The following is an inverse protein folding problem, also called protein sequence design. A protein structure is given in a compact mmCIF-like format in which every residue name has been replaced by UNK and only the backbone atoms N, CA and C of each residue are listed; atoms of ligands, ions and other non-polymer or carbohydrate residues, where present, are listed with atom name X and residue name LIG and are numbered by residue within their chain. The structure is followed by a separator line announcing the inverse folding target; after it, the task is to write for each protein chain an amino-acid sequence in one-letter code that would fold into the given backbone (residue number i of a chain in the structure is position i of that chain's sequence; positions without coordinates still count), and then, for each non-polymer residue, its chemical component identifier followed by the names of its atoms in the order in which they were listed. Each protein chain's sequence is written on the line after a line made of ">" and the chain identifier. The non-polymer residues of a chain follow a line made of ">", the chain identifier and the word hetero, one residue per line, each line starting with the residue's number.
data_IF_874034794294
#
_entry.id   IF_874034794294
#
_cell.length_a   1.000
_cell.length_b   1.000
_cell.length_c   1.000
_cell.angle_alpha   90.00
_cell.angle_beta   90.00
_cell.angle_gamma   90.00
#
_symmetry.space_group_name_H-M   'P 1'
#
loop_
_entity.id
_entity.type
_entity.pdbx_description
1 polymer ?
#
# COMPACT_ATOMS: atom_id res chain seq x y z
N UNK A 1 0.81 -8.98 9.39
CA UNK A 1 -0.56 -9.38 9.96
C UNK A 1 -1.12 -10.46 9.46
N UNK A 2 -1.82 -10.72 8.09
CA UNK A 2 -2.37 -11.61 7.78
C UNK A 2 -1.51 -12.83 7.71
N UNK A 3 -0.38 -12.99 7.66
CA UNK A 3 0.80 -14.13 7.33
C UNK A 3 1.37 -14.86 9.24
N UNK A 4 1.07 -13.71 10.02
CA UNK A 4 1.31 -14.49 11.56
C UNK A 4 -0.09 -14.78 11.93
N UNK A 5 -0.87 -14.88 11.61
CA UNK A 5 -2.30 -15.39 11.81
C UNK A 5 -2.57 -16.84 11.18
N UNK A 6 -1.97 -16.65 10.09
CA UNK A 6 -1.52 -18.09 9.24
C UNK A 6 -0.69 -19.21 9.95
N UNK A 7 0.62 -18.58 10.46
CA UNK A 7 1.09 -19.56 11.20
C UNK A 7 0.96 -19.95 12.03
N UNK A 8 -0.30 -19.23 13.10
CA UNK A 8 -0.54 -20.00 13.95
C UNK A 8 -1.68 -21.02 13.36
N UNK A 9 -2.42 -21.02 12.16
CA UNK A 9 -3.23 -21.50 11.98
C UNK A 9 -3.07 -22.87 11.62
N UNK A 10 -2.10 -22.69 11.02
CA UNK A 10 -0.78 -24.06 10.54
C UNK A 10 -0.17 -24.85 11.73
N UNK A 11 0.09 -24.05 12.69
CA UNK A 11 0.77 -24.78 13.75
C UNK A 11 -0.56 -25.94 14.35
N UNK A 12 -1.42 -24.91 14.50
CA UNK A 12 -2.86 -25.84 14.66
C UNK A 12 -3.24 -27.31 13.83
N UNK A 13 -3.33 -26.65 12.72
CA UNK A 13 -3.19 -28.04 11.52
C UNK A 13 -2.47 -28.92 11.68
N UNK A 14 -1.19 -28.84 11.93
CA UNK A 14 -0.14 -29.62 12.13
C UNK A 14 -0.32 -30.48 13.58
N UNK A 15 -0.45 -29.76 14.53
CA UNK A 15 -0.88 -30.01 15.99
C UNK A 15 -1.98 -31.52 15.75
N UNK A 16 -3.17 -31.14 15.33
CA UNK A 16 -4.52 -31.63 15.54
C UNK A 16 -4.38 -33.07 13.84
N UNK A 17 -3.77 -32.80 12.89
CA UNK A 17 -3.49 -33.82 11.87
C UNK A 17 -4.59 -33.61 10.51
N UNK A 18 -5.16 -32.27 11.00
CA UNK A 18 -6.06 -32.12 9.97
C UNK A 18 -5.59 -31.53 8.67
N UNK A 19 -4.38 -31.26 8.50
CA UNK A 19 -3.48 -30.80 7.13
C UNK A 19 -3.68 -32.57 6.27
N UNK A 20 -3.76 -33.75 7.05
CA UNK A 20 -4.01 -34.87 6.20
C UNK A 20 -5.61 -35.30 5.84
N UNK A 21 -6.31 -34.16 6.14
CA UNK A 21 -7.64 -34.09 5.01
C UNK A 21 -7.59 -33.92 3.65
N UNK A 22 -6.56 -33.31 3.05
CA UNK A 22 -6.71 -33.81 1.22
C UNK A 22 -6.25 -35.19 0.72
N UNK A 23 -5.55 -35.54 1.53
CA UNK A 23 -5.11 -36.65 1.46
C UNK A 23 -6.30 -38.18 1.70
N UNK A 24 -7.22 -38.06 2.53
CA UNK A 24 -8.00 -38.87 2.74
C UNK A 24 -9.33 -38.35 1.67
N UNK A 25 -9.94 -37.33 1.61
CA UNK A 25 -10.27 -37.06 0.18
C UNK A 25 -10.18 -37.24 -0.91
N UNK A 26 -9.07 -37.21 -1.30
CA UNK A 26 -8.77 -38.03 -3.10
C UNK A 26 -9.10 -39.46 -2.22
N UNK A 27 -8.60 -40.05 -1.41
CA UNK A 27 -8.84 -41.46 -1.41
C UNK A 27 -10.29 -42.02 -1.59
N UNK A 28 -11.13 -40.99 -0.53
CA UNK A 28 -12.42 -41.78 -0.32
C UNK A 28 -13.09 -41.17 -1.79
N UNK A 29 -12.43 -39.87 -2.51
CA UNK A 29 -12.99 -39.39 -4.55
C UNK A 29 -12.99 -40.87 -4.76
N UNK A 30 -11.69 -41.57 -4.84
CA UNK A 30 -11.51 -42.30 -5.69
C UNK A 30 -12.37 -43.69 -5.47
N UNK A 31 -12.04 -44.03 -4.31
CA UNK A 31 -12.79 -45.26 -3.78
C UNK A 31 -14.59 -45.19 -3.98
N UNK A 32 -15.09 -44.07 -4.03
CA UNK A 32 -16.36 -43.53 -4.44
C UNK A 32 -16.68 -43.89 -5.85
N UNK A 33 -15.32 -43.57 -6.55
CA UNK A 33 -15.63 -43.40 -8.52
C UNK A 33 -15.25 -45.15 -8.68
N UNK A 34 -14.74 -45.74 -7.81
CA UNK A 34 -14.50 -46.73 -8.40
C UNK A 34 -15.78 -48.29 -7.93
N UNK A 35 -16.60 -47.93 -7.06
CA UNK A 35 -18.13 -48.33 -6.96
C UNK A 35 -18.95 -47.57 -7.68
N UNK A 36 -18.68 -46.49 -8.33
CA UNK A 36 -19.49 -46.26 -9.81
C UNK A 36 -19.17 -47.15 -11.20
N UNK A 37 -18.00 -47.16 -10.58
CA UNK A 37 -17.76 -47.86 -12.35
C UNK A 37 -17.72 -49.26 -11.94
N UNK A 38 -19.19 -49.81 -12.58
CA UNK A 38 -19.38 -50.97 -12.57
C UNK A 38 -18.21 -52.13 -13.17
N UNK A 39 -18.38 -53.19 -12.99
CA UNK A 39 -17.22 -54.27 -13.14
C UNK A 39 -16.54 -54.56 -14.73
N UNK A 40 -16.78 -54.33 -15.46
CA UNK A 40 -16.71 -54.05 -17.00
C UNK A 40 -15.55 -53.29 -17.60
N UNK A 41 -14.40 -52.69 -17.00
CA UNK A 41 -13.02 -52.94 -17.61
C UNK A 41 -11.85 -53.28 -16.94
N UNK A 42 -11.71 -54.17 -17.84
CA UNK A 42 -10.65 -54.49 -17.60
C UNK A 42 -9.13 -53.97 -17.39
N UNK A 43 -8.01 -54.23 -16.51
CA UNK A 43 -7.13 -53.65 -15.87
C UNK A 43 -7.48 -52.35 -14.87
N UNK A 44 -8.54 -52.09 -14.30
CA UNK A 44 -9.07 -51.26 -13.00
C UNK A 44 -7.90 -50.98 -12.47
N UNK A 45 -7.00 -52.32 -11.60
CA UNK A 45 -6.30 -52.20 -10.52
C UNK A 45 -5.09 -51.04 -10.81
N UNK A 46 -4.30 -51.39 -12.19
CA UNK A 46 -3.14 -50.56 -12.46
C UNK A 46 -3.50 -49.16 -12.71
N UNK A 47 -4.94 -48.93 -13.84
CA UNK A 47 -5.32 -47.57 -13.62
C UNK A 47 -5.63 -46.89 -12.77
N UNK A 48 -6.19 -47.11 -11.80
CA UNK A 48 -6.83 -46.40 -10.59
C UNK A 48 -5.52 -46.19 -9.56
N UNK A 49 -4.35 -47.42 -9.56
CA UNK A 49 -3.17 -47.15 -8.63
C UNK A 49 -2.66 -45.73 -9.10
N UNK A 50 -2.28 -45.64 -10.39
CA UNK A 50 -1.14 -44.36 -10.93
C UNK A 50 -2.18 -43.71 -10.70
N UNK A 51 -3.56 -43.45 -11.10
CA UNK A 51 -4.30 -42.14 -10.95
C UNK A 51 -4.31 -41.52 -8.99
N UNK A 52 -4.96 -42.18 -8.13
CA UNK A 52 -4.35 -41.79 -6.97
C UNK A 52 -2.88 -41.65 -6.41
N UNK A 53 -1.49 -41.67 -7.30
CA UNK A 53 -0.71 -41.86 -6.71
C UNK A 53 -0.08 -40.07 -7.51
N UNK A 54 -0.23 -39.97 -9.27
CA UNK A 54 -0.19 -38.71 -9.36
C UNK A 54 -1.48 -37.60 -8.17
N UNK A 55 -2.40 -37.87 -8.14
CA UNK A 55 -3.64 -36.93 -7.38
C UNK A 55 -2.56 -37.01 -5.70
N UNK A 56 -2.37 -37.99 -4.96
CA UNK A 56 -1.56 -37.88 -3.72
C UNK A 56 0.26 -36.89 -3.94
N UNK A 57 0.95 -37.49 -5.01
CA UNK A 57 2.07 -36.52 -5.35
C UNK A 57 1.46 -35.12 -5.49
N UNK A 58 0.42 -35.02 -6.35
CA UNK A 58 -0.10 -33.64 -6.86
C UNK A 58 -0.47 -32.52 -5.09
N UNK A 59 -0.98 -33.42 -4.48
CA UNK A 59 -1.48 -32.82 -3.44
C UNK A 59 -0.01 -32.39 -1.96
N UNK A 60 0.61 -33.54 -2.21
CA UNK A 60 1.79 -33.20 -1.43
C UNK A 60 2.78 -31.82 -1.63
N UNK A 61 3.00 -31.80 -2.81
CA UNK A 61 3.27 -30.61 -3.77
C UNK A 61 3.09 -29.29 -3.09
N UNK A 62 1.20 -29.29 -3.44
CA UNK A 62 0.51 -28.13 -3.41
C UNK A 62 0.94 -27.77 -1.54
N UNK A 63 0.60 -29.12 -1.02
CA UNK A 63 1.03 -28.55 0.97
C UNK A 63 1.90 -27.89 0.96
N UNK A 64 3.13 -28.71 0.47
CA UNK A 64 4.42 -28.45 0.47
C UNK A 64 4.71 -26.79 0.38
N UNK A 65 4.57 -26.30 -1.25
CA UNK A 65 4.60 -25.20 -1.88
C UNK A 65 3.65 -24.46 -1.57
N UNK A 66 2.78 -24.18 -1.34
CA UNK A 66 2.01 -23.49 -0.80
C UNK A 66 1.46 -23.44 0.35
N UNK A 67 1.43 -24.45 1.16
CA UNK A 67 0.89 -24.62 2.89
C UNK A 67 1.89 -24.22 3.79
N UNK A 68 3.07 -25.24 3.75
CA UNK A 68 3.85 -24.68 4.73
C UNK A 68 5.12 -23.62 4.62
N UNK A 69 5.20 -22.66 5.92
CA UNK A 69 5.30 -21.18 6.21
C UNK A 69 7.38 -21.56 6.23
N UNK A 70 7.81 -21.78 5.29
CA UNK A 70 9.19 -21.73 5.26
C UNK A 70 10.16 -20.41 5.22
N UNK A 71 9.42 -19.56 4.62
CA UNK A 71 10.26 -17.98 4.31
C UNK A 71 10.39 -17.41 5.47
N UNK A 72 10.93 -16.59 6.13
CA UNK A 72 11.23 -15.59 7.41
C UNK A 72 10.62 -14.03 6.56
N UNK A 73 9.84 -13.71 6.74
CA UNK A 73 9.41 -11.99 6.36
C UNK A 73 9.41 -11.10 7.43
N UNK A 74 10.50 -10.14 7.48
CA UNK A 74 10.57 -9.32 8.93
C UNK A 74 9.49 -8.04 8.11
N UNK A 75 8.66 -7.69 8.86
CA UNK A 75 8.09 -6.57 9.02
C UNK A 75 9.13 -5.14 9.16
N UNK A 76 9.77 -4.82 9.82
CA UNK A 76 10.96 -3.52 10.53
C UNK A 76 11.64 -3.46 9.35
N UNK A 77 11.69 -3.97 7.90
CA UNK A 77 12.62 -3.68 6.87
C UNK A 77 11.78 -3.41 5.64
N UNK A 78 10.30 -2.40 5.67
CA UNK A 78 10.02 -2.30 4.46
C UNK A 78 10.80 -1.12 4.23
N UNK A 79 11.95 -1.36 3.26
CA UNK A 79 12.41 -0.20 2.72
C UNK A 79 11.36 0.59 1.55
N UNK A 80 11.21 1.58 1.84
CA UNK A 80 10.14 2.63 0.51
C UNK A 80 11.20 2.75 -0.76
N UNK A 81 11.23 2.32 -1.52
CA UNK A 81 12.02 2.90 -2.45
C UNK A 81 11.40 4.76 -3.04
N UNK A 82 12.11 5.55 -2.24
CA UNK A 82 11.60 6.92 -3.05
C UNK A 82 12.32 7.49 -3.91
N UNK A 83 13.37 6.75 -5.03
CA UNK A 83 13.82 7.38 -6.07
C UNK A 83 13.11 8.41 -6.86
N UNK A 84 11.34 7.32 -6.67
CA UNK A 84 10.55 8.23 -8.05
C UNK A 84 9.98 8.87 -7.28
N UNK A 85 9.72 8.99 -5.86
CA UNK A 85 9.25 10.38 -5.16
C UNK A 85 10.02 11.62 -5.12
N UNK A 86 11.77 11.50 -5.26
CA UNK A 86 12.20 12.55 -5.99
C UNK A 86 12.18 12.87 -7.21
N UNK A 87 12.41 12.19 -8.06
CA UNK A 87 11.82 12.38 -9.16
C UNK A 87 10.72 13.35 -9.85
N UNK A 88 9.63 12.86 -9.04
CA UNK A 88 8.00 13.48 -9.45
C UNK A 88 8.13 14.66 -8.41
N UNK A 89 9.13 15.22 -7.59
CA UNK A 89 9.32 16.16 -6.42
C UNK A 89 7.43 15.91 -5.76
N UNK A 90 7.47 14.50 -5.49
CA UNK A 90 6.09 14.07 -4.20
C UNK A 90 6.67 14.17 -2.96
N UNK A 91 6.82 14.89 -1.76
CA UNK A 91 7.41 14.04 -0.88
C UNK A 91 6.28 12.98 -0.14
N UNK A 92 6.80 11.24 -0.58
CA UNK A 92 6.28 10.37 0.37
C UNK A 92 6.57 10.49 2.08
N UNK A 93 5.75 10.89 3.03
CA UNK A 93 6.03 11.00 4.00
C UNK A 93 6.48 9.49 4.96
N UNK A 94 7.17 8.69 5.33
CA UNK A 94 8.09 8.17 5.60
C UNK A 94 7.32 7.33 6.83
N UNK A 95 6.64 6.50 6.99
CA UNK A 95 5.28 5.64 8.41
C UNK A 95 6.15 6.20 9.27
N UNK A 96 6.91 6.56 9.48
CA UNK A 96 7.49 6.63 11.52
C UNK A 96 7.39 8.35 11.09
N UNK A 97 7.29 9.22 10.51
CA UNK A 97 6.64 10.44 10.63
C UNK A 97 5.35 10.65 10.40
N UNK A 98 4.72 9.63 10.13
CA UNK A 98 3.03 9.83 10.04
C UNK A 98 2.35 8.69 11.64
N UNK A 99 0.86 9.37 11.95
CA UNK A 99 0.57 8.73 13.03
C UNK A 99 0.18 7.28 12.94
N UNK A 100 0.78 6.32 11.30
CA UNK A 100 0.94 5.36 11.66
C UNK A 100 1.72 4.17 11.76
N UNK A 101 2.98 4.76 12.30
CA UNK A 101 4.36 4.34 12.67
C UNK A 101 4.27 3.23 13.87
N UNK A 102 3.22 2.97 14.68
CA UNK A 102 3.23 1.88 15.27
C UNK A 102 1.78 0.98 14.60
N UNK A 103 1.39 1.09 13.51
CA UNK A 103 0.39 -0.10 12.98
C UNK A 103 1.46 -0.95 11.83
N UNK A 104 2.77 -0.85 11.27
CA UNK A 104 3.61 -1.60 11.09
C UNK A 104 4.73 -2.48 11.78
N UNK A 105 4.82 -1.46 12.89
CA UNK A 105 6.02 -2.29 13.46
C UNK A 105 5.85 -3.33 14.52
N UNK A 106 4.88 -3.10 15.04
CA UNK A 106 4.51 -4.31 16.33
C UNK A 106 3.17 -5.34 16.23
N UNK A 107 4.01 -6.82 16.06
CA UNK A 107 2.83 -7.66 16.23
C UNK A 107 3.68 -8.31 17.36
N UNK A 108 3.77 -8.04 18.64
CA UNK A 108 5.16 -9.40 19.41
C UNK A 108 6.43 -9.31 19.06
N UNK A 109 7.04 -9.34 18.22
CA UNK A 109 8.35 -9.63 18.05
C UNK A 109 8.43 -10.73 16.97
N UNK A 110 6.93 -10.82 16.27
CA UNK A 110 7.16 -12.12 15.90
C UNK A 110 7.14 -11.70 14.53
N UNK A 111 8.02 -12.67 13.52
CA UNK A 111 8.85 -12.66 12.63
C UNK A 111 7.48 -13.68 11.71
N UNK A 112 6.68 -12.81 10.68
CA UNK A 112 6.05 -13.98 9.65
C UNK A 112 6.49 -14.56 8.75
N UNK A 113 6.12 -16.06 8.94
CA UNK A 113 6.59 -16.95 7.82
C UNK A 113 5.83 -16.98 6.97
N UNK A 114 6.30 -17.25 5.41
CA UNK A 114 5.13 -17.17 4.18
C UNK A 114 5.33 -18.20 3.57
N UNK A 115 4.56 -19.30 2.98
CA UNK A 115 5.23 -20.20 1.82
C UNK A 115 5.81 -19.74 0.30
N UNK A 116 6.52 -20.77 -0.13
CA UNK A 116 7.18 -20.58 -1.33
C UNK A 116 6.33 -20.03 -2.43
N UNK A 117 5.43 -20.33 -2.61
CA UNK A 117 4.33 -19.59 -3.54
C UNK A 117 3.62 -18.43 -3.40
N UNK A 118 2.82 -18.32 -2.25
CA UNK A 118 2.75 -17.17 -2.01
C UNK A 118 3.80 -16.09 -1.54
N UNK A 119 4.92 -16.37 -1.56
CA UNK A 119 6.20 -15.35 -1.56
C UNK A 119 6.79 -14.72 -2.82
N UNK A 120 6.25 -16.21 -3.77
CA UNK A 120 6.71 -15.89 -5.66
C UNK A 120 5.54 -14.59 -5.86
N UNK A 121 4.41 -15.38 -5.39
CA UNK A 121 3.26 -14.31 -5.99
C UNK A 121 3.23 -12.85 -5.64
N UNK A 122 3.75 -12.49 -4.17
CA UNK A 122 3.50 -11.30 -3.97
C UNK A 122 5.27 -10.71 -4.46
N UNK A 123 6.09 -12.00 -4.71
CA UNK A 123 6.99 -10.61 -5.41
C UNK A 123 6.93 -10.27 -7.04
N UNK A 124 6.00 -11.15 -7.66
CA UNK A 124 5.35 -10.64 -8.92
C UNK A 124 4.12 -9.48 -9.08
N UNK A 125 3.53 -9.52 -7.74
CA UNK A 125 2.42 -8.25 -7.64
C UNK A 125 3.18 -7.27 -7.02
N UNK A 126 4.36 -7.23 -6.31
CA UNK A 126 5.52 -5.65 -6.41
C UNK A 126 5.95 -5.75 -7.31
N UNK A 127 6.33 -6.58 -8.25
CA UNK A 127 6.88 -6.15 -9.74
C UNK A 127 5.78 -5.27 -10.72
N UNK A 128 4.90 -5.72 -10.73
CA UNK A 128 3.42 -5.53 -11.37
C UNK A 128 3.23 -4.02 -11.04
N UNK A 129 2.94 -4.12 -9.97
CA UNK A 129 2.68 -2.89 -9.39
C UNK A 129 3.78 -1.50 -9.39
N UNK A 130 4.71 -1.62 -9.02
CA UNK A 130 6.07 -1.45 -9.24
C UNK A 130 6.35 -0.92 -10.75
N UNK A 131 6.45 -1.73 -12.20
CA UNK A 131 6.05 -1.28 -12.94
C UNK A 131 4.92 -0.58 -13.61
N UNK A 132 3.94 -0.63 -12.84
CA UNK A 132 2.63 0.01 -13.72
C UNK A 132 2.88 1.17 -13.05
N UNK A 133 3.47 1.67 -11.81
CA UNK A 133 3.75 2.92 -11.36
C UNK A 133 4.85 3.86 -11.35
N UNK A 134 5.50 2.94 -12.14
CA UNK A 134 7.03 3.57 -12.87
C UNK A 134 6.45 4.07 -14.53
N UNK A 135 5.23 3.42 -15.44
CA UNK A 135 4.97 4.03 -16.10
C UNK A 135 4.00 5.55 -16.35
N UNK A 136 3.97 5.84 -15.01
CA UNK A 136 3.00 7.19 -14.97
C UNK A 136 4.08 8.06 -14.94
N UNK A 137 3.96 8.69 -15.90
CA UNK A 137 5.10 10.11 -16.17
C UNK A 137 4.99 10.99 -15.13
N UNK A 138 5.60 11.34 -14.26
CA UNK A 138 5.72 12.45 -13.77
C UNK A 138 5.88 13.73 -14.42
N UNK A 139 5.64 14.22 -15.42
CA UNK A 139 4.85 15.24 -16.36
C UNK A 139 4.20 16.30 -15.22
N UNK A 140 4.22 17.57 -14.76
CA UNK A 140 3.30 18.41 -14.37
C UNK A 140 2.57 18.52 -16.28
N UNK A 141 1.59 18.35 -15.97
CA UNK A 141 0.82 18.45 -17.24
C UNK A 141 0.25 19.76 -17.13
N UNK A 142 1.13 20.62 -18.25
CA UNK A 142 0.89 22.42 -18.09
C UNK A 142 -0.43 22.62 -18.66
N UNK A 143 -0.85 21.81 -19.09
CA UNK A 143 -1.96 21.66 -19.85
C UNK A 143 -3.70 21.15 -18.62
N UNK A 144 -3.33 20.37 -17.91
CA UNK A 144 -4.17 20.33 -16.37
C UNK A 144 -4.00 21.05 -15.78
N UNK A 145 -2.46 22.03 -15.21
CA UNK A 145 -2.22 23.20 -14.47
C UNK A 145 -3.21 24.28 -15.04
N UNK A 146 -3.12 24.10 -16.96
CA UNK A 146 -3.72 25.72 -16.73
C UNK A 146 -5.45 25.70 -17.09
N UNK A 147 -5.82 24.45 -17.03
CA UNK A 147 -7.24 24.03 -16.77
C UNK A 147 -7.76 24.55 -15.80
N UNK A 148 -7.02 24.12 -14.55
CA UNK A 148 -7.71 24.09 -12.91
C UNK A 148 -6.86 25.51 -12.96
N UNK A 149 -6.16 26.42 -13.22
CA UNK A 149 -5.70 28.13 -13.10
C UNK A 149 -7.10 28.71 -13.44
N UNK A 150 -7.49 28.16 -15.21
CA UNK A 150 -8.42 29.04 -15.62
C UNK A 150 -9.99 28.54 -14.90
N UNK A 151 -10.13 27.28 -14.06
CA UNK A 151 -11.23 27.42 -13.36
C UNK A 151 -11.28 27.72 -12.39
N UNK A 152 -9.74 28.29 -11.02
CA UNK A 152 -9.72 29.51 -10.04
C UNK A 152 -9.75 30.73 -10.68
N UNK A 153 -9.64 31.44 -11.88
CA UNK A 153 -9.59 32.57 -12.47
C UNK A 153 -10.96 33.38 -11.49
N UNK A 154 -10.52 34.62 -11.68
CA UNK A 154 -12.00 35.25 -11.13
C UNK A 154 -12.48 35.87 -12.73
N UNK A 155 -13.68 35.51 -12.71
CA UNK A 155 -14.66 35.49 -13.35
C UNK A 155 -14.80 37.25 -13.88
N UNK A 156 -15.05 37.82 -12.99
CA UNK A 156 -15.54 39.19 -12.83
C UNK A 156 -14.03 40.41 -13.15
N UNK A 157 -14.15 41.13 -14.07
CA UNK A 157 -13.04 41.55 -14.69
C UNK A 157 -12.64 43.09 -13.79
N UNK A 158 -13.76 43.37 -12.76
CA UNK A 158 -13.49 44.46 -12.17
C UNK A 158 -12.81 43.75 -10.47
N UNK A 159 -13.48 43.00 -10.22
CA UNK A 159 -13.16 42.27 -8.82
C UNK A 159 -11.44 41.77 -8.83
N UNK A 160 -11.50 41.10 -10.59
CA UNK A 160 -9.90 40.82 -10.43
C UNK A 160 -8.82 41.95 -10.82
N UNK A 161 -9.49 42.92 -11.34
CA UNK A 161 -8.61 44.45 -10.65
C UNK A 161 -8.56 44.94 -9.30
N UNK A 162 -9.58 45.03 -8.75
CA UNK A 162 -9.93 45.71 -7.66
C UNK A 162 -8.70 44.71 -6.42
N UNK A 163 -8.41 43.41 -6.62
CA UNK A 163 -7.95 42.64 -5.88
C UNK A 163 -6.61 42.69 -6.35
N UNK A 164 -5.97 42.99 -7.57
CA UNK A 164 -4.66 43.12 -7.86
C UNK A 164 -4.07 44.39 -7.11
N UNK A 165 -5.03 45.84 -7.83
CA UNK A 165 -4.87 46.67 -7.01
C UNK A 165 -4.41 46.54 -5.81
N UNK A 166 -5.72 46.37 -4.73
CA UNK A 166 -5.10 45.69 -3.49
C UNK A 166 -3.98 44.93 -3.16
N UNK A 167 -3.51 44.03 -3.97
CA UNK A 167 -1.94 43.25 -3.71
C UNK A 167 -0.83 43.93 -3.87
N UNK A 168 -1.06 45.42 -4.75
CA UNK A 168 -0.13 45.92 -4.99
C UNK A 168 0.40 47.03 -4.31
N UNK A 169 -0.71 47.57 -3.31
CA UNK A 169 -0.58 48.66 -3.09
C UNK A 169 -0.75 48.49 -1.25
N UNK A 170 -1.50 47.48 -0.67
CA UNK A 170 -1.78 47.60 0.56
C UNK A 170 -0.59 46.22 0.93
N UNK A 171 -0.97 45.01 0.73
CA UNK A 171 -0.24 43.90 0.90
C UNK A 171 0.95 43.89 0.64
N UNK A 172 1.41 44.28 -0.34
CA UNK A 172 3.28 44.39 -0.85
C UNK A 172 4.00 44.57 0.06
N UNK A 173 3.21 46.11 0.38
CA UNK A 173 4.23 47.45 0.96
C UNK A 173 4.22 46.57 2.58
N UNK A 174 2.97 46.19 3.20
CA UNK A 174 2.51 45.39 4.44
C UNK A 174 3.27 44.53 4.66
N UNK A 175 3.48 43.55 3.70
CA UNK A 175 5.05 42.15 4.03
C UNK A 175 6.15 42.68 3.48
N UNK A 176 6.51 43.19 2.94
CA UNK A 176 7.89 43.79 2.65
C UNK A 176 7.92 44.62 4.23
N UNK A 177 7.28 45.31 4.69
CA UNK A 177 7.75 45.97 6.12
C UNK A 177 7.63 45.45 6.84
N UNK A 178 7.16 44.29 6.89
CA UNK A 178 6.79 43.12 8.05
C UNK A 178 8.23 42.24 7.88
N UNK A 179 8.89 41.67 6.84
CA UNK A 179 10.06 41.57 6.47
C UNK A 179 11.37 41.83 7.50
N UNK A 180 11.19 43.02 6.67
CA UNK A 180 12.32 44.10 6.87
C UNK A 180 12.33 44.19 8.75
N UNK A 181 11.29 43.88 9.23
CA UNK A 181 11.25 44.48 10.53
C UNK A 181 11.55 42.98 11.59
N UNK A 182 11.74 41.73 11.05
CA UNK A 182 12.67 41.14 11.64
C UNK A 182 11.77 40.35 12.88
N UNK A 183 10.79 40.19 13.17
CA UNK A 183 10.16 39.64 14.21
C UNK A 183 9.70 38.24 14.02
N UNK A 184 9.93 37.79 15.33
CA UNK A 184 10.00 36.27 15.46
C UNK A 184 8.20 35.56 15.51
N UNK A 185 8.48 34.93 14.70
CA UNK A 185 6.35 34.44 14.22
C UNK A 185 6.90 32.54 14.78
N UNK A 186 5.83 32.19 14.79
CA UNK A 186 5.79 30.72 14.75
C UNK A 186 5.66 30.09 13.58
N UNK A 187 5.83 29.13 13.58
CA UNK A 187 6.08 28.68 11.88
C UNK A 187 4.59 28.62 10.97
N UNK A 188 3.64 28.37 12.11
CA UNK A 188 1.86 28.49 11.56
C UNK A 188 1.75 30.13 11.53
N UNK A 189 2.45 30.82 11.98
CA UNK A 189 2.44 32.32 11.70
C UNK A 189 3.55 32.83 10.81
N UNK A 190 4.25 31.81 10.48
CA UNK A 190 5.12 32.42 8.68
C UNK A 190 4.24 31.82 7.51
N UNK A 191 3.35 30.87 7.96
CA UNK A 191 2.57 30.25 6.72
C UNK A 191 1.45 31.19 6.33
N UNK A 192 0.69 31.61 7.50
CA UNK A 192 -0.72 32.61 7.24
C UNK A 192 0.20 33.82 6.49
N UNK A 193 1.15 34.14 7.41
CA UNK A 193 1.45 35.57 6.17
C UNK A 193 2.12 35.71 4.90
N UNK A 194 2.19 34.42 4.21
CA UNK A 194 2.27 34.20 2.74
C UNK A 194 1.13 34.50 1.93
N UNK A 195 -0.19 34.63 2.68
CA UNK A 195 -1.52 34.77 1.67
C UNK A 195 -1.72 35.91 2.01
N UNK A 196 -2.71 36.37 0.88
CA UNK A 196 -3.40 37.46 0.87
C UNK A 196 -4.24 38.05 2.07
N UNK A 197 -5.31 36.69 1.95
CA UNK A 197 -6.17 36.66 3.42
C UNK A 197 -5.47 36.51 4.60
N UNK A 198 -4.40 36.85 4.91
CA UNK A 198 -3.55 36.26 6.32
C UNK A 198 -4.81 36.75 7.45
N UNK A 199 -4.71 36.16 8.38
CA UNK A 199 -5.47 36.79 9.67
C UNK A 199 -4.79 37.43 10.21
N UNK A 200 -3.33 37.38 10.46
CA UNK A 200 -2.61 37.90 11.05
C UNK A 200 -2.56 39.34 10.80
N UNK A 201 -2.69 40.21 8.92
CA UNK A 201 -2.81 41.44 8.89
C UNK A 201 -4.16 41.78 8.84
N UNK A 202 -5.22 40.44 8.99
CA UNK A 202 -6.56 41.07 9.30
C UNK A 202 -7.16 41.20 10.48
N UNK A 203 -6.27 41.07 11.20
CA UNK A 203 -6.27 41.22 13.19
C UNK A 203 -6.86 40.28 13.79
N UNK A 204 -7.33 39.14 13.02
CA UNK A 204 -7.97 38.04 13.80
C UNK A 204 -7.33 36.96 14.68
N UNK A 205 -5.69 37.01 14.27
CA UNK A 205 -5.08 36.70 15.57
C UNK A 205 -4.22 37.72 16.66
N UNK A 206 -4.56 37.57 17.75
CA UNK A 206 -3.57 38.55 18.76
C UNK A 206 -2.10 38.25 18.21
N UNK A 207 -1.20 39.61 18.33
CA UNK A 207 0.06 39.48 18.49
C UNK A 207 0.79 38.80 19.56
N UNK A 208 1.03 38.03 19.55
CA UNK A 208 1.92 37.54 20.58
C UNK A 208 3.12 38.29 21.10
N UNK A 209 3.00 38.90 22.38
CA UNK A 209 3.33 39.87 22.85
C UNK A 209 4.87 38.90 23.68
#
# INVERSE_FOLDING_TARGET
>A
MGWIVHNGIWNILVASGVFTLPFISVVIHEWLRARTEGADEGNKEVLSSVRIENRVWVAIVVILFAGMPFIDVNLSTIQFDTSRSTQCKVDTATPQDTRWSNAFTTLNNQSAKVPVWWFFMHAISKAVTGAAVAAIPCGTDLRQVRMEIDNLRINDPVLAQEVADFTHDCYGPARAKFFMGRLALSDAQMDDVTWIGSGYFLGDVPPQV
#
